data_IF_742910240169
#
_entry.id   IF_742910240169
#
_cell.length_a   1.000
_cell.length_b   1.000
_cell.length_c   1.000
_cell.angle_alpha   90.00
_cell.angle_beta   90.00
_cell.angle_gamma   90.00
#
_symmetry.space_group_name_H-M   'P 1'
#
loop_
_entity.id
_entity.type
_entity.pdbx_description
1 polymer ?
#
# COMPACT_ATOMS: atom_id res chain seq x y z
N UNK A 1 -50.38 38.70 50.89
CA UNK A 1 -48.95 39.01 51.34
C UNK A 1 -48.28 38.10 50.50
N UNK A 2 -47.57 37.24 49.21
CA UNK A 2 -46.58 36.71 48.58
C UNK A 2 -45.88 35.97 49.35
N UNK A 3 -45.49 34.62 49.17
CA UNK A 3 -44.08 33.86 48.62
C UNK A 3 -44.80 32.89 47.77
N UNK A 4 -43.92 32.85 46.68
CA UNK A 4 -44.53 31.48 45.84
C UNK A 4 -43.00 30.72 45.97
N UNK A 5 -43.30 29.69 46.37
CA UNK A 5 -42.11 28.69 46.90
C UNK A 5 -42.06 27.19 45.24
N UNK A 6 -41.27 27.71 44.53
CA UNK A 6 -41.02 26.33 43.29
C UNK A 6 -40.55 24.83 44.14
N UNK A 7 -41.54 23.99 43.66
CA UNK A 7 -41.18 22.60 44.32
C UNK A 7 -40.28 21.81 42.86
N UNK A 8 -39.33 21.74 42.82
CA UNK A 8 -38.63 20.70 42.26
C UNK A 8 -39.00 19.22 42.24
N UNK A 9 -39.38 18.31 41.48
CA UNK A 9 -39.83 17.68 41.29
C UNK A 9 -38.90 16.50 40.63
N UNK A 10 -38.00 15.92 41.47
CA UNK A 10 -36.71 15.40 41.75
C UNK A 10 -37.81 13.22 40.69
N UNK A 11 -37.41 13.25 39.71
CA UNK A 11 -37.88 12.50 38.56
C UNK A 11 -36.40 11.11 38.99
N UNK A 12 -36.65 10.64 40.27
CA UNK A 12 -36.07 9.05 40.12
C UNK A 12 -36.48 8.08 39.27
N UNK A 13 -35.74 7.81 38.45
CA UNK A 13 -35.88 6.80 37.38
C UNK A 13 -35.52 5.14 38.41
N UNK A 14 -36.58 4.31 38.63
CA UNK A 14 -35.65 3.39 39.63
C UNK A 14 -34.23 2.60 39.01
N UNK A 15 -33.66 2.15 39.60
CA UNK A 15 -32.63 1.85 38.61
C UNK A 15 -32.45 0.37 38.47
N UNK A 16 -33.49 -0.39 38.94
CA UNK A 16 -34.45 -1.45 38.54
C UNK A 16 -34.21 -1.49 36.99
N UNK A 17 -35.21 -0.52 36.43
CA UNK A 17 -35.67 -0.65 35.08
C UNK A 17 -34.96 -0.17 34.11
N UNK A 18 -33.86 0.51 34.39
CA UNK A 18 -32.19 0.36 33.46
C UNK A 18 -31.88 -1.05 33.26
N UNK A 19 -31.34 -1.40 34.55
CA UNK A 19 -30.76 -3.15 34.84
C UNK A 19 -31.40 -4.12 33.74
N UNK A 20 -33.25 -4.33 33.80
CA UNK A 20 -33.61 -5.03 33.00
C UNK A 20 -33.46 -4.76 31.45
N UNK A 21 -33.54 -3.58 31.22
CA UNK A 21 -33.15 -3.16 29.86
C UNK A 21 -31.50 -3.42 29.23
N UNK A 22 -30.73 -3.29 30.44
CA UNK A 22 -29.30 -3.49 29.49
C UNK A 22 -28.96 -4.79 29.67
N UNK A 23 -29.74 -5.88 30.44
CA UNK A 23 -29.49 -7.00 30.45
C UNK A 23 -30.03 -7.80 29.11
N UNK A 24 -31.19 -7.31 28.24
CA UNK A 24 -32.13 -7.71 27.64
C UNK A 24 -31.51 -7.26 26.52
N UNK A 25 -30.93 -5.90 26.30
CA UNK A 25 -29.93 -5.47 25.01
C UNK A 25 -28.72 -6.19 24.63
N UNK A 26 -28.00 -6.83 26.03
CA UNK A 26 -26.51 -7.36 26.15
C UNK A 26 -27.05 -9.11 25.31
N UNK A 27 -28.39 -9.62 25.67
CA UNK A 27 -28.71 -10.75 25.63
C UNK A 27 -28.82 -10.76 23.82
N UNK A 28 -29.92 -9.88 23.92
CA UNK A 28 -30.03 -9.92 21.75
C UNK A 28 -28.88 -10.00 21.03
N UNK A 29 -27.79 -8.74 21.48
CA UNK A 29 -26.42 -8.48 21.02
C UNK A 29 -26.01 -9.83 20.86
N UNK A 30 -26.17 -10.62 21.74
CA UNK A 30 -25.03 -11.87 21.68
C UNK A 30 -25.80 -13.19 20.80
N UNK A 31 -26.95 -12.96 21.00
CA UNK A 31 -27.84 -14.15 19.99
C UNK A 31 -28.02 -14.02 18.65
N UNK A 32 -27.62 -12.53 18.00
CA UNK A 32 -27.21 -12.63 16.67
C UNK A 32 -25.85 -12.81 16.01
N UNK A 33 -25.19 -13.52 17.08
CA UNK A 33 -23.67 -14.29 16.37
C UNK A 33 -24.63 -15.72 15.65
N UNK A 34 -24.51 -16.24 14.24
CA UNK A 34 -25.13 -17.02 13.68
C UNK A 34 -23.61 -18.19 14.23
N UNK A 35 -22.88 -18.18 15.01
CA UNK A 35 -22.32 -19.37 15.50
C UNK A 35 -21.16 -19.28 14.57
N UNK A 36 -20.81 -19.44 13.50
CA UNK A 36 -20.00 -19.01 12.84
C UNK A 36 -19.08 -17.76 13.22
N UNK A 37 -17.80 -18.44 13.77
CA UNK A 37 -16.50 -17.71 13.95
C UNK A 37 -16.08 -17.80 12.25
N UNK A 38 -16.95 -16.04 11.52
CA UNK A 38 -16.49 -15.90 9.94
C UNK A 38 -14.64 -15.48 10.49
N UNK A 39 -13.74 -16.11 10.07
CA UNK A 39 -12.39 -15.95 10.24
C UNK A 39 -12.20 -15.24 8.72
N UNK A 40 -13.00 -13.89 8.44
CA UNK A 40 -12.83 -13.52 7.46
C UNK A 40 -11.08 -12.45 7.11
N UNK A 41 -10.45 -13.04 5.93
CA UNK A 41 -8.92 -12.27 6.17
C UNK A 41 -9.25 -10.80 6.07
N UNK A 42 -8.68 -10.15 6.53
CA UNK A 42 -8.40 -8.70 6.00
C UNK A 42 -6.82 -7.98 6.07
N UNK A 43 -6.84 -7.28 5.37
CA UNK A 43 -5.61 -6.58 5.29
C UNK A 43 -4.77 -6.08 6.75
N UNK A 44 -3.88 -6.32 6.98
CA UNK A 44 -2.76 -6.29 8.26
C UNK A 44 -3.13 -4.69 8.64
N UNK A 45 -3.49 -4.23 9.75
CA UNK A 45 -3.35 -2.73 10.21
C UNK A 45 -1.61 -2.26 9.78
N UNK A 46 -2.05 -1.13 9.61
CA UNK A 46 -0.90 -0.28 9.12
C UNK A 46 -0.03 -0.62 7.42
N UNK A 47 0.90 -1.57 7.35
CA UNK A 47 1.66 -1.62 5.66
C UNK A 47 1.56 -2.81 5.39
N UNK A 48 0.10 -3.07 5.32
CA UNK A 48 0.02 -4.66 4.25
C UNK A 48 0.40 -5.14 3.13
N UNK A 49 0.99 -3.75 2.25
CA UNK A 49 0.77 -4.24 0.81
C UNK A 49 1.70 -3.39 0.30
N UNK A 50 2.13 -3.03 -1.01
CA UNK A 50 2.90 -2.34 -1.65
C UNK A 50 2.00 -1.16 -1.69
N UNK A 51 2.95 0.19 -1.35
CA UNK A 51 2.34 1.25 -1.05
C UNK A 51 1.43 1.58 0.27
N UNK A 52 1.33 0.69 1.11
CA UNK A 52 0.75 0.51 2.28
C UNK A 52 -0.63 -0.08 2.50
N UNK A 53 -1.27 0.30 1.52
CA UNK A 53 -2.52 0.25 1.82
C UNK A 53 -3.22 -0.79 0.30
N UNK A 54 -4.54 -0.38 0.49
CA UNK A 54 -5.28 -0.91 -0.72
C UNK A 54 -5.45 -0.08 -1.57
N UNK A 55 -5.52 1.48 -1.26
CA UNK A 55 -5.30 3.10 -1.91
C UNK A 55 -4.10 3.08 -2.53
N UNK A 56 -3.17 2.33 -2.32
CA UNK A 56 -1.34 2.63 -2.94
C UNK A 56 -0.67 4.23 -2.12
N UNK A 57 -1.74 4.82 -0.97
CA UNK A 57 -1.34 6.07 -0.47
C UNK A 57 -0.40 6.32 0.02
N UNK A 58 0.53 5.15 0.37
CA UNK A 58 1.94 5.58 1.53
C UNK A 58 1.63 6.18 2.79
N UNK A 59 0.10 6.01 3.37
CA UNK A 59 0.07 6.31 4.49
C UNK A 59 -0.30 5.34 5.47
N UNK A 60 0.41 6.24 6.90
CA UNK A 60 0.31 5.29 8.46
C UNK A 60 -0.67 5.78 9.04
N UNK A 61 -1.44 5.71 9.97
CA UNK A 61 -2.54 5.93 11.00
C UNK A 61 -1.39 5.57 12.30
N UNK A 62 -0.60 5.05 12.22
CA UNK A 62 -0.27 4.87 14.17
C UNK A 62 0.55 6.26 13.84
N UNK A 63 1.50 6.63 15.72
CA UNK A 63 2.34 7.86 15.76
C UNK A 63 3.52 6.94 15.93
N UNK A 64 4.55 7.44 15.06
CA UNK A 64 6.03 7.05 15.40
C UNK A 64 6.69 7.24 16.73
N UNK A 65 7.25 6.59 17.85
CA UNK A 65 8.26 6.81 18.84
C UNK A 65 8.70 8.18 18.84
N UNK A 66 9.19 8.87 19.56
CA UNK A 66 9.95 10.05 19.47
C UNK A 66 11.38 9.39 20.13
N UNK A 67 11.42 8.52 20.33
CA UNK A 67 13.21 7.50 21.00
C UNK A 67 13.26 6.73 19.94
N UNK A 68 12.45 6.91 18.30
CA UNK A 68 12.74 5.60 17.39
C UNK A 68 14.70 5.35 17.51
N UNK A 69 15.29 4.30 17.58
CA UNK A 69 16.50 3.86 17.53
C UNK A 69 16.71 2.92 16.46
N UNK A 70 18.02 2.50 15.11
CA UNK A 70 18.20 1.56 14.39
C UNK A 70 17.88 0.40 15.62
N UNK A 71 17.05 -0.64 15.32
CA UNK A 71 16.50 -2.07 16.19
C UNK A 71 18.56 -3.00 15.40
N UNK A 72 18.36 -3.22 13.68
CA UNK A 72 18.50 -4.34 13.79
C UNK A 72 18.71 -3.70 11.85
N UNK A 73 19.61 -4.53 11.12
CA UNK A 73 19.72 -4.37 10.09
C UNK A 73 20.21 -5.95 9.54
N UNK A 74 19.50 -5.99 8.53
CA UNK A 74 19.90 -7.58 7.44
C UNK A 74 19.69 -7.53 6.46
N UNK A 75 21.00 -7.93 6.05
CA UNK A 75 21.19 -8.33 4.19
C UNK A 75 20.26 -9.11 3.41
N UNK A 76 19.95 -8.88 2.30
CA UNK A 76 18.80 -9.41 1.89
C UNK A 76 19.24 -10.35 1.03
N UNK A 77 20.45 -10.15 0.42
CA UNK A 77 21.77 -11.21 -0.25
C UNK A 77 21.60 -10.43 -1.97
N UNK A 78 20.97 -9.20 -1.98
CA UNK A 78 20.82 -9.50 -3.28
C UNK A 78 19.79 -7.96 -3.48
N UNK A 79 20.00 -7.65 -4.70
CA UNK A 79 19.00 -5.93 -4.59
C UNK A 79 17.61 -6.33 -4.67
N UNK A 80 16.94 -4.88 -3.66
CA UNK A 80 15.87 -4.94 -3.61
C UNK A 80 14.93 -3.87 -4.26
N UNK A 81 14.23 -4.30 -5.03
CA UNK A 81 13.35 -3.37 -5.84
C UNK A 81 11.92 -2.77 -5.55
N UNK A 82 11.09 -3.83 -4.86
CA UNK A 82 9.82 -3.69 -4.42
C UNK A 82 10.03 -2.99 -3.06
N UNK A 83 8.91 -1.90 -2.73
CA UNK A 83 8.71 -1.44 -1.14
C UNK A 83 8.65 -2.43 -0.15
N UNK A 84 8.57 -2.31 0.79
CA UNK A 84 8.74 -3.15 2.07
C UNK A 84 7.08 -3.76 2.57
N UNK A 85 6.85 -4.90 2.71
CA UNK A 85 5.47 -5.11 3.83
C UNK A 85 5.59 -4.97 5.30
N UNK A 86 4.94 -4.76 6.18
CA UNK A 86 5.18 -4.88 7.61
C UNK A 86 4.03 -5.16 8.29
N UNK A 87 3.71 -6.50 8.60
CA UNK A 87 2.44 -6.91 9.38
C UNK A 87 2.15 -6.30 10.85
N UNK A 88 0.70 -6.87 10.88
CA UNK A 88 0.04 -6.07 12.65
C UNK A 88 1.10 -6.86 13.61
N UNK A 89 1.82 -8.14 14.04
CA UNK A 89 2.64 -8.44 14.11
C UNK A 89 4.27 -7.70 14.60
N UNK A 90 4.56 -6.78 12.90
CA UNK A 90 5.45 -6.08 12.67
C UNK A 90 7.12 -6.68 12.02
N UNK A 91 6.20 -8.31 11.33
CA UNK A 91 6.89 -8.83 10.25
C UNK A 91 7.75 -8.29 9.15
N UNK A 92 8.56 -8.02 8.88
CA UNK A 92 9.06 -7.32 7.96
C UNK A 92 9.19 -8.22 6.33
N UNK A 93 8.24 -8.19 5.49
CA UNK A 93 8.45 -8.69 4.69
C UNK A 93 9.03 -8.46 3.15
N UNK A 94 10.00 -8.98 2.64
CA UNK A 94 11.01 -8.31 1.55
C UNK A 94 11.61 -9.27 0.54
N UNK A 95 11.36 -8.71 -0.35
CA UNK A 95 11.66 -10.19 -1.78
C UNK A 95 13.10 -8.71 -1.98
N UNK A 96 13.96 -9.76 -3.23
CA UNK A 96 15.00 -9.54 -3.67
C UNK A 96 15.50 -10.05 -4.96
N UNK A 97 16.48 -9.83 -5.58
CA UNK A 97 16.91 -10.11 -6.72
C UNK A 97 18.24 -10.93 -6.02
N UNK A 98 18.42 -12.34 -5.97
CA UNK A 98 19.75 -12.74 -5.49
C UNK A 98 19.47 -14.07 -6.40
N UNK A 99 20.84 -14.07 -7.03
CA UNK A 99 21.69 -15.02 -7.92
C UNK A 99 21.79 -16.45 -7.10
N UNK A 100 21.70 -16.63 -5.94
CA UNK A 100 21.66 -17.86 -5.21
C UNK A 100 20.68 -17.53 -3.24
N UNK A 101 20.38 -18.72 -2.90
CA UNK A 101 19.48 -18.91 -1.76
C UNK A 101 17.98 -17.82 -1.86
N UNK A 102 17.65 -17.26 -0.75
CA UNK A 102 16.40 -16.89 -0.51
C UNK A 102 16.35 -15.47 -1.31
N UNK A 103 15.32 -15.54 -1.88
CA UNK A 103 14.79 -14.19 -2.81
C UNK A 103 13.47 -13.62 -2.24
N UNK A 104 12.76 -14.02 -1.19
CA UNK A 104 12.13 -13.98 -0.33
C UNK A 104 12.08 -13.92 0.77
N UNK A 105 11.90 -13.08 2.32
CA UNK A 105 12.21 -12.98 3.51
C UNK A 105 10.92 -12.80 4.42
N UNK A 106 10.98 -13.24 4.93
CA UNK A 106 10.03 -12.38 6.38
C UNK A 106 10.90 -12.69 7.72
N UNK A 107 11.09 -11.21 8.14
CA UNK A 107 11.90 -10.94 9.08
C UNK A 107 11.32 -10.82 10.48
N UNK A 108 11.99 -11.13 11.37
CA UNK A 108 10.94 -10.76 12.87
C UNK A 108 11.24 -9.39 13.08
N UNK A 109 10.60 -8.11 14.08
CA UNK A 109 10.79 -7.29 14.76
C UNK A 109 11.95 -6.86 15.66
N UNK A 110 12.02 -8.09 16.47
CA UNK A 110 12.65 -8.29 17.64
C UNK A 110 14.15 -8.25 17.79
N UNK A 111 14.97 -9.00 16.05
CA UNK A 111 16.44 -9.06 15.81
C UNK A 111 16.33 -9.59 14.59
N UNK A 112 15.53 -9.24 13.28
CA UNK A 112 15.44 -9.65 12.25
C UNK A 112 15.94 -10.93 11.86
N UNK A 113 15.41 -11.79 12.89
CA UNK A 113 15.66 -13.16 12.32
C UNK A 113 14.67 -13.80 11.30
N UNK A 114 14.92 -14.57 10.50
CA UNK A 114 13.99 -15.00 9.35
C UNK A 114 13.05 -16.23 10.26
N UNK A 115 12.19 -15.75 10.29
CA UNK A 115 10.92 -16.46 10.56
C UNK A 115 10.81 -17.65 9.53
N UNK A 116 10.98 -16.76 8.11
CA UNK A 116 11.21 -18.17 6.92
C UNK A 116 11.97 -17.40 6.01
N UNK A 117 12.67 -18.00 5.20
CA UNK A 117 13.26 -17.91 3.99
C UNK A 117 12.43 -18.10 2.68
N UNK A 118 11.90 -18.44 1.39
CA UNK A 118 11.65 -19.16 0.26
C UNK A 118 12.72 -18.53 -1.05
N UNK A 119 13.19 -19.46 -1.81
CA UNK A 119 13.24 -19.39 -2.96
C UNK A 119 12.35 -19.69 -3.60
N UNK A 120 11.68 -18.51 -4.47
CA UNK A 120 10.62 -18.16 -5.30
C UNK A 120 11.30 -18.06 -6.84
N UNK A 121 10.40 -18.12 -7.96
CA UNK A 121 10.54 -17.89 -9.32
C UNK A 121 10.62 -16.56 -9.33
N UNK A 122 10.56 -16.57 -10.83
CA UNK A 122 11.37 -15.19 -11.92
C UNK A 122 9.51 -14.44 -11.30
N UNK A 123 9.88 -13.01 -11.28
CA UNK A 123 8.43 -12.12 -10.81
C UNK A 123 8.66 -11.74 -9.67
N UNK A 124 8.90 -12.52 -8.85
CA UNK A 124 8.98 -12.28 -6.50
C UNK A 124 9.57 -10.99 -6.58
N UNK A 125 10.36 -10.44 -7.37
CA UNK A 125 11.37 -9.30 -7.07
C UNK A 125 10.69 -8.09 -7.06
N UNK A 126 9.76 -8.25 -8.15
CA UNK A 126 8.89 -6.61 -8.24
C UNK A 126 7.89 -6.83 -7.57
N UNK A 127 7.62 -7.95 -6.16
CA UNK A 127 6.78 -7.73 -5.65
C UNK A 127 6.96 -7.23 -4.05
N UNK A 128 5.72 -6.70 -3.43
CA UNK A 128 5.72 -6.91 -1.63
C UNK A 128 4.78 -7.85 -1.74
N UNK A 129 4.68 -8.77 -0.84
CA UNK A 129 3.82 -9.31 -0.10
C UNK A 129 2.76 -8.60 0.54
N UNK A 130 1.80 -9.10 0.03
CA UNK A 130 0.34 -9.10 1.08
C UNK A 130 0.12 -9.47 2.19
N UNK A 131 -0.27 -8.68 3.22
CA UNK A 131 -0.37 -9.54 4.26
C UNK A 131 -1.62 -9.31 4.93
N UNK A 132 -2.18 -10.53 5.35
CA UNK A 132 -3.39 -10.17 6.40
C UNK A 132 -3.12 -10.06 7.82
N UNK A 133 -3.87 -9.76 8.30
CA UNK A 133 -4.08 -9.64 10.25
C UNK A 133 -3.79 -10.36 10.86
N UNK A 134 -3.52 -12.07 10.76
CA UNK A 134 -2.81 -13.10 11.06
C UNK A 134 -1.50 -13.37 10.48
N UNK A 135 -0.80 -12.25 10.15
CA UNK A 135 0.27 -12.57 9.49
C UNK A 135 0.76 -13.72 8.13
N UNK A 136 -0.57 -13.87 7.49
CA UNK A 136 -0.63 -14.70 6.16
C UNK A 136 -0.48 -14.51 5.00
N UNK A 137 0.92 -14.35 4.51
CA UNK A 137 1.38 -13.70 2.88
C UNK A 137 0.67 -14.04 2.08
N UNK A 138 0.56 -13.69 1.08
CA UNK A 138 0.13 -13.76 -0.49
C UNK A 138 0.80 -13.28 -1.32
N UNK A 139 1.48 -14.09 -2.40
CA UNK A 139 2.35 -13.26 -3.30
C UNK A 139 2.47 -13.97 -4.83
N UNK A 140 3.00 -13.30 -5.70
CA UNK A 140 3.02 -14.09 -7.04
C UNK A 140 4.60 -14.36 -7.40
N UNK A 141 4.70 -15.38 -8.26
CA UNK A 141 5.95 -15.55 -8.88
C UNK A 141 5.35 -15.69 -10.86
N UNK A 142 5.91 -15.94 -11.50
CA UNK A 142 5.26 -16.32 -13.03
C UNK A 142 4.91 -17.52 -12.87
N UNK A 143 3.63 -17.69 -13.54
CA UNK A 143 2.49 -18.77 -13.19
C UNK A 143 1.39 -18.48 -12.80
N UNK A 144 2.17 -18.45 -11.29
CA UNK A 144 1.22 -18.95 -9.93
C UNK A 144 1.57 -17.52 -8.86
N UNK A 145 0.15 -17.39 -8.39
CA UNK A 145 -0.60 -16.42 -6.95
C UNK A 145 -0.36 -17.64 -6.08
N UNK A 146 0.66 -17.12 -4.86
CA UNK A 146 0.32 -18.75 -3.80
C UNK A 146 -0.62 -17.65 -2.48
N UNK A 147 -0.81 -18.51 -1.65
CA UNK A 147 -1.16 -17.91 -0.06
C UNK A 147 -0.60 -18.83 0.52
N UNK A 148 0.22 -18.23 1.52
CA UNK A 148 1.08 -18.89 2.87
C UNK A 148 0.39 -18.65 3.86
N UNK A 149 0.67 -19.17 5.01
CA UNK A 149 0.50 -19.08 6.47
C UNK A 149 1.85 -18.53 7.01
N UNK A 150 1.41 -18.13 8.24
CA UNK A 150 2.60 -17.53 9.42
C UNK A 150 4.06 -17.94 8.93
N UNK A 151 4.46 -19.36 9.36
CA UNK A 151 4.92 -20.50 9.32
C UNK A 151 5.74 -20.88 7.81
N UNK A 152 5.68 -20.17 7.02
CA UNK A 152 6.31 -19.99 5.54
C UNK A 152 5.53 -21.49 4.82
N UNK A 153 4.56 -22.32 5.73
CA UNK A 153 3.86 -23.55 4.46
C UNK A 153 2.56 -22.70 3.37
N UNK A 154 2.70 -23.37 2.20
CA UNK A 154 1.84 -22.84 1.30
C UNK A 154 0.53 -23.29 1.51
N UNK A 155 -0.75 -22.77 1.77
CA UNK A 155 -1.65 -22.67 1.88
C UNK A 155 -2.75 -23.37 0.14
N UNK A 156 -2.08 -22.47 -0.09
CA UNK A 156 -3.52 -22.67 -1.68
C UNK A 156 -2.64 -22.15 -3.07
N UNK A 157 -2.32 -22.97 -4.23
CA UNK A 157 -1.93 -21.80 -5.59
C UNK A 157 -3.20 -21.99 -6.69
N UNK A 158 -3.07 -20.46 -7.08
CA UNK A 158 -3.83 -20.42 -8.31
C UNK A 158 -2.81 -20.03 -9.54
N UNK A 159 -3.08 -21.10 -10.59
CA UNK A 159 -2.24 -20.50 -11.88
C UNK A 159 -2.94 -19.00 -12.46
N UNK A 160 -2.11 -18.53 -13.04
CA UNK A 160 -1.75 -17.34 -13.93
C UNK A 160 -1.34 -17.79 -15.09
N UNK A 161 -1.87 -16.12 -15.76
CA UNK A 161 -1.21 -16.00 -16.95
C UNK A 161 0.05 -14.71 -16.59
N UNK A 162 1.42 -14.88 -17.10
CA UNK A 162 2.18 -13.96 -16.66
C UNK A 162 3.26 -14.01 -15.75
N UNK A 163 3.03 -12.72 -14.65
CA UNK A 163 3.50 -12.83 -13.68
C UNK A 163 3.09 -11.67 -12.82
N UNK A 164 1.91 -12.08 -11.54
CA UNK A 164 1.25 -11.73 -10.87
C UNK A 164 1.97 -9.95 -9.99
N UNK A 165 1.09 -9.11 -9.77
CA UNK A 165 1.97 -7.72 -9.14
C UNK A 165 1.35 -8.11 -7.76
N UNK A 166 1.97 -7.03 -7.65
CA UNK A 166 1.61 -6.65 -5.65
C UNK A 166 -0.37 -7.23 -5.46
N UNK A 167 -0.79 -8.06 -4.98
CA UNK A 167 -2.13 -8.29 -4.91
C UNK A 167 -2.73 -7.26 -3.67
N UNK A 168 -4.08 -7.19 -3.63
CA UNK A 168 -4.73 -6.24 -2.87
C UNK A 168 -6.08 -6.78 -2.53
N UNK A 169 -6.29 -7.00 -1.01
CA UNK A 169 -7.42 -7.32 -0.65
C UNK A 169 -8.35 -6.27 -1.08
N UNK A 170 -9.49 -7.05 -1.48
CA UNK A 170 -10.95 -6.05 -2.13
C UNK A 170 -12.15 -6.06 -1.93
N UNK A 171 -11.76 -6.58 -0.24
CA UNK A 171 -12.41 -6.50 0.71
C UNK A 171 -12.35 -7.90 1.90
N UNK A 172 -13.07 -8.09 2.78
CA UNK A 172 -13.23 -8.92 3.46
C UNK A 172 -13.44 -10.36 2.69
N UNK A 173 -11.94 -10.94 2.81
CA UNK A 173 -11.95 -12.80 2.48
C UNK A 173 -11.35 -12.58 0.68
N UNK A 174 -11.61 -11.40 0.32
CA UNK A 174 -11.19 -11.15 -1.10
C UNK A 174 -10.29 -11.06 -1.59
N UNK A 175 -9.21 -11.77 -2.50
CA UNK A 175 -7.80 -10.78 -2.82
C UNK A 175 -8.39 -10.41 -4.49
N UNK A 176 -8.31 -9.46 -5.01
CA UNK A 176 -7.93 -8.88 -6.28
C UNK A 176 -6.04 -9.45 -6.86
N UNK A 177 -5.98 -9.96 -7.78
CA UNK A 177 -4.81 -10.70 -8.59
C UNK A 177 -4.71 -9.96 -10.01
N UNK A 178 -3.65 -9.20 -10.31
CA UNK A 178 -3.70 -8.96 -11.53
C UNK A 178 -2.23 -9.17 -12.40
N UNK A 179 -2.03 -9.57 -13.65
CA UNK A 179 -0.91 -9.98 -13.77
C UNK A 179 -0.29 -8.90 -15.09
N UNK A 180 1.20 -9.36 -15.52
CA UNK A 180 1.45 -8.40 -16.68
C UNK A 180 1.23 -8.43 -17.74
N UNK A 181 0.81 -9.65 -17.54
CA UNK A 181 0.05 -9.98 -18.95
C UNK A 181 -1.62 -9.15 -19.09
N UNK A 182 -2.30 -8.82 -18.28
CA UNK A 182 -3.37 -8.47 -18.42
C UNK A 182 -4.49 -8.98 -17.61
N UNK A 183 -4.23 -10.40 -16.97
CA UNK A 183 -5.31 -10.98 -16.43
C UNK A 183 -5.67 -10.50 -15.11
N UNK A 184 -6.88 -10.63 -15.03
CA UNK A 184 -7.58 -10.10 -13.64
C UNK A 184 -8.72 -11.58 -12.88
N UNK A 185 -8.14 -11.75 -11.92
CA UNK A 185 -8.95 -12.51 -10.76
C UNK A 185 -9.63 -11.44 -9.40
N UNK A 186 -10.31 -12.18 -8.99
CA UNK A 186 -11.02 -12.05 -7.85
C UNK A 186 -11.16 -13.58 -6.95
N UNK A 187 -10.53 -13.63 -6.02
CA UNK A 187 -10.26 -15.01 -5.40
C UNK A 187 -10.82 -14.67 -3.56
N UNK A 188 -11.40 -16.07 -3.83
CA UNK A 188 -11.20 -15.81 -1.97
C UNK A 188 -9.92 -16.05 -1.43
N UNK A 189 -9.72 -15.66 -0.32
CA UNK A 189 -8.48 -15.82 0.40
C UNK A 189 -8.09 -16.80 1.23
N UNK A 190 -9.16 -17.96 1.60
CA UNK A 190 -9.08 -19.37 2.06
C UNK A 190 -9.09 -20.14 1.06
N UNK A 191 -10.02 -20.09 -0.20
CA UNK A 191 -9.73 -21.48 -0.88
C UNK A 191 -9.28 -21.50 -2.45
N UNK A 192 -8.88 -19.96 -2.53
CA UNK A 192 -8.69 -19.56 -3.90
C UNK A 192 -9.88 -20.04 -5.04
N UNK A 193 -11.38 -20.02 -4.69
CA UNK A 193 -12.19 -20.40 -5.55
C UNK A 193 -12.52 -18.73 -6.02
N UNK A 194 -12.67 -18.64 -7.01
CA UNK A 194 -13.59 -17.35 -8.17
C UNK A 194 -14.69 -17.15 -7.31
N UNK A 195 -14.40 -15.61 -7.18
CA UNK A 195 -15.46 -14.62 -6.76
C UNK A 195 -16.18 -13.83 -7.51
N UNK A 196 -15.26 -14.31 -8.74
CA UNK A 196 -16.01 -13.44 -10.23
C UNK A 196 -15.32 -14.37 -11.17
N UNK A 197 -15.96 -14.41 -12.17
CA UNK A 197 -15.44 -14.22 -13.29
C UNK A 197 -13.94 -14.04 -14.23
N UNK A 198 -13.34 -14.80 -14.34
CA UNK A 198 -12.19 -14.29 -14.92
C UNK A 198 -11.67 -13.14 -16.04
N UNK A 199 -11.04 -12.06 -16.01
CA UNK A 199 -11.19 -11.13 -16.72
C UNK A 199 -9.48 -11.41 -17.69
N UNK A 200 -9.54 -11.23 -19.30
CA UNK A 200 -8.20 -10.83 -19.97
C UNK A 200 -8.73 -9.81 -20.37
N UNK A 201 -8.19 -8.77 -20.55
CA UNK A 201 -7.54 -7.40 -21.30
C UNK A 201 -6.82 -7.59 -22.16
N UNK A 202 -6.44 -8.47 -22.91
CA UNK A 202 -5.40 -8.44 -23.59
C UNK A 202 -5.88 -9.96 -24.46
N UNK A 203 -5.80 -9.69 -25.63
CA UNK A 203 -5.74 -11.12 -27.32
C UNK A 203 -4.49 -11.81 -26.97
N UNK A 204 -3.25 -11.12 -26.47
CA UNK A 204 -2.10 -11.84 -26.93
C UNK A 204 -1.13 -11.83 -25.63
N UNK A 205 -2.31 -12.30 -24.75
CA UNK A 205 -1.17 -13.40 -23.31
C UNK A 205 -0.16 -14.25 -23.76
N UNK A 206 0.37 -14.59 -23.75
CA UNK A 206 1.57 -15.85 -24.03
C UNK A 206 1.65 -16.67 -22.94
N UNK A 207 0.72 -18.05 -22.52
CA UNK A 207 0.58 -18.95 -21.50
C UNK A 207 1.87 -19.67 -21.70
N UNK A 208 2.77 -19.69 -23.11
CA UNK A 208 3.96 -20.22 -22.91
C UNK A 208 4.92 -19.36 -22.73
N UNK A 209 4.95 -18.54 -22.81
CA UNK A 209 6.17 -17.58 -22.44
C UNK A 209 5.78 -17.11 -21.35
N UNK A 210 5.61 -16.61 -20.09
CA UNK A 210 4.81 -16.03 -19.18
C UNK A 210 5.78 -14.97 -18.68
N UNK A 211 6.92 -14.77 -18.89
CA UNK A 211 7.87 -13.28 -18.98
C UNK A 211 7.48 -12.06 -20.08
N UNK A 212 7.14 -13.15 -20.94
CA UNK A 212 6.42 -12.02 -22.40
C UNK A 212 6.04 -11.18 -21.37
N UNK A 213 6.66 -9.96 -22.20
CA UNK A 213 6.43 -8.24 -22.35
C UNK A 213 7.06 -7.75 -20.52
N UNK A 214 7.31 -8.69 -19.89
CA UNK A 214 7.89 -8.48 -18.34
C UNK A 214 9.34 -7.47 -17.76
N UNK A 215 9.99 -7.18 -19.35
CA UNK A 215 10.92 -6.43 -19.36
C UNK A 215 10.66 -4.83 -19.30
N UNK A 216 9.34 -4.69 -20.17
CA UNK A 216 8.58 -3.67 -20.28
C UNK A 216 7.85 -2.88 -19.37
N UNK A 217 7.30 -3.46 -18.18
CA UNK A 217 7.31 -3.24 -17.17
C UNK A 217 8.34 -2.82 -15.78
N UNK A 218 9.34 -2.80 -16.06
CA UNK A 218 10.36 -1.58 -15.29
C UNK A 218 9.99 -0.53 -15.94
N UNK A 219 9.87 -0.33 -17.53
CA UNK A 219 9.79 0.85 -18.14
C UNK A 219 8.19 1.40 -18.13
N UNK A 220 7.51 0.62 -18.08
CA UNK A 220 6.02 0.52 -18.03
C UNK A 220 5.78 0.62 -19.80
N UNK A 221 6.50 0.16 -20.20
CA UNK A 221 6.44 0.09 -21.50
C UNK A 221 4.95 -0.85 -22.23
N UNK A 222 4.87 -1.02 -23.61
CA UNK A 222 4.01 -1.68 -24.57
C UNK A 222 3.56 -2.82 -24.10
N UNK A 223 4.58 -3.50 -24.04
CA UNK A 223 4.81 -4.97 -24.01
C UNK A 223 4.16 -5.63 -22.59
N UNK A 224 3.86 -4.50 -21.55
CA UNK A 224 3.89 -5.30 -20.14
C UNK A 224 2.30 -4.36 -20.06
N UNK A 225 1.37 -5.23 -19.85
CA UNK A 225 -0.65 -5.02 -20.10
C UNK A 225 -0.74 -3.92 -18.90
N UNK A 226 -0.35 -4.66 -17.92
CA UNK A 226 -0.31 -3.98 -16.70
C UNK A 226 0.84 -3.66 -15.84
N UNK A 227 1.44 -2.72 -15.97
CA UNK A 227 2.93 -2.52 -15.53
C UNK A 227 3.29 -2.61 -13.98
N UNK A 228 1.98 -2.37 -12.83
CA UNK A 228 2.04 -2.05 -11.16
C UNK A 228 0.54 -1.81 -10.88
N UNK A 229 0.66 -2.09 -9.58
CA UNK A 229 -0.37 -2.84 -8.88
C UNK A 229 -1.54 -1.93 -8.70
N UNK A 230 -2.63 -2.41 -9.19
CA UNK A 230 -4.01 -1.58 -8.81
C UNK A 230 -3.66 -0.99 -7.31
N UNK A 231 -4.90 0.27 -7.44
CA UNK A 231 -5.49 0.99 -6.35
C UNK A 231 -6.81 0.63 -6.43
N UNK A 232 -7.49 -0.12 -5.32
CA UNK A 232 -8.30 -1.05 -4.85
C UNK A 232 -9.09 0.16 -3.92
N UNK A 233 -11.09 0.56 -3.83
CA UNK A 233 -11.87 1.09 -3.22
C UNK A 233 -12.81 -0.10 -2.87
N UNK A 234 -12.49 -1.01 -1.92
CA UNK A 234 -12.96 -1.66 -1.19
C UNK A 234 -14.36 -1.40 -0.73
N UNK A 235 -14.71 -0.41 -0.54
CA UNK A 235 -16.39 0.50 0.02
C UNK A 235 -17.17 0.37 -1.08
N UNK A 236 -16.61 1.16 -2.34
CA UNK A 236 -17.65 1.36 -3.39
C UNK A 236 -17.18 -0.02 -4.38
N UNK A 237 -16.29 -1.24 -4.09
CA UNK A 237 -16.32 -2.59 -4.51
C UNK A 237 -15.43 -1.86 -6.09
N UNK A 238 -14.72 -1.10 -6.28
CA UNK A 238 -14.11 -0.68 -7.65
C UNK A 238 -12.84 -0.58 -7.63
N UNK A 239 -11.85 -0.59 -8.50
CA UNK A 239 -10.15 -0.79 -8.65
C UNK A 239 -9.47 0.36 -9.57
N UNK A 240 -8.41 0.70 -9.44
CA UNK A 240 -7.88 1.27 -10.92
C UNK A 240 -6.96 0.65 -11.24
N UNK A 241 -6.44 1.27 -12.13
CA UNK A 241 -5.35 0.03 -13.10
C UNK A 241 -4.68 0.92 -14.23
N UNK A 242 -3.16 1.23 -14.00
CA UNK A 242 -2.53 1.65 -15.43
C UNK A 242 -2.37 0.40 -16.21
N UNK A 243 -3.36 0.41 -17.12
CA UNK A 243 -3.30 -0.30 -18.39
C UNK A 243 -2.68 -0.12 -19.39
N UNK A 244 -1.82 -0.70 -20.19
CA UNK A 244 -1.11 -0.85 -21.86
C UNK A 244 -2.40 -1.77 -22.48
N UNK A 245 -3.28 -0.45 -23.43
CA UNK A 245 -4.31 -1.60 -24.36
C UNK A 245 -3.21 -2.11 -25.57
N UNK A 246 -3.31 -3.07 -25.96
CA UNK A 246 -2.56 -4.11 -27.45
C UNK A 246 -3.14 -3.02 -28.22
N UNK A 247 -1.36 -2.87 -28.58
CA UNK A 247 -1.20 -1.84 -30.39
C UNK A 247 -1.69 -0.42 -29.57
N UNK A 248 -1.74 0.21 -28.39
CA UNK A 248 -1.89 1.24 -28.59
C UNK A 248 -0.43 2.18 -28.53
N UNK A 249 -0.17 3.58 -28.59
CA UNK A 249 0.81 3.95 -28.34
C UNK A 249 1.24 4.69 -26.55
N UNK A 250 0.23 4.68 -26.04
CA UNK A 250 0.47 4.91 -24.90
C UNK A 250 -0.87 4.41 -23.56
N UNK A 251 -0.29 4.24 -22.35
CA UNK A 251 -1.52 3.60 -21.16
C UNK A 251 -2.29 4.34 -20.69
N UNK A 252 -3.38 4.04 -20.17
CA UNK A 252 -4.21 4.45 -19.69
C UNK A 252 -5.01 4.11 -17.79
N UNK A 253 -5.07 5.27 -17.53
CA UNK A 253 -6.04 4.92 -16.56
C UNK A 253 -7.45 3.84 -16.61
N UNK A 254 -7.34 2.84 -15.96
CA UNK A 254 -8.97 2.24 -16.29
C UNK A 254 -9.57 1.88 -14.73
N UNK A 255 -11.01 2.33 -14.85
CA UNK A 255 -11.60 1.88 -13.40
C UNK A 255 -12.48 0.66 -14.06
N UNK A 256 -12.40 -0.23 -12.83
CA UNK A 256 -13.02 -1.34 -13.02
C UNK A 256 -14.13 -1.45 -11.91
N UNK A 257 -15.09 -2.19 -11.64
CA UNK A 257 -16.18 -2.71 -10.93
C UNK A 257 -16.22 -4.31 -10.75
N UNK A 258 -16.21 -4.69 -9.26
CA UNK A 258 -16.67 -6.14 -9.36
C UNK A 258 -17.87 -5.94 -8.07
N UNK A 259 -18.65 -4.58 -8.05
CA UNK A 259 -19.71 -4.51 -7.39
C UNK A 259 -20.82 -5.84 -8.04
N UNK A 260 -21.81 -6.39 -6.75
CA UNK A 260 -22.25 -7.22 -7.49
C UNK A 260 -23.54 -6.67 -8.18
N UNK A 261 -24.17 -7.17 -8.82
CA UNK A 261 -25.12 -7.22 -9.97
C UNK A 261 -26.08 -8.12 -9.88
N UNK A 262 -27.76 -8.16 -9.68
CA UNK A 262 -28.32 -9.30 -9.14
C UNK A 262 -28.13 -10.22 -9.03
N UNK A 263 -27.32 -10.15 -8.05
CA UNK A 263 -26.93 -11.48 -7.29
C UNK A 263 -26.12 -12.42 -8.13
N UNK A 264 -25.14 -11.28 -9.02
CA UNK A 264 -23.98 -12.23 -9.87
C UNK A 264 -22.65 -10.78 -9.72
N UNK A 265 -21.34 -11.18 -9.81
CA UNK A 265 -20.88 -10.80 -9.36
C UNK A 265 -19.54 -10.97 -10.73
N UNK A 266 -19.59 -9.83 -11.22
CA UNK A 266 -18.57 -9.65 -12.58
C UNK A 266 -17.62 -8.57 -12.60
N UNK A 267 -16.74 -8.90 -12.90
CA UNK A 267 -15.47 -7.77 -13.45
C UNK A 267 -15.93 -7.10 -14.46
N UNK A 268 -16.17 -5.14 -14.47
CA UNK A 268 -16.50 -4.86 -15.82
C UNK A 268 -15.85 -3.13 -15.74
N UNK A 269 -15.53 -2.70 -17.18
CA UNK A 269 -15.17 -1.95 -16.85
C UNK A 269 -16.18 -0.33 -16.81
N UNK A 270 -15.66 0.54 -15.69
CA UNK A 270 -16.21 1.52 -15.45
C UNK A 270 -16.34 2.74 -16.51
N UNK A 271 -14.90 2.96 -16.47
CA UNK A 271 -14.33 4.47 -17.72
C UNK A 271 -13.40 3.72 -17.92
N UNK A 272 -12.24 4.61 -18.66
CA UNK A 272 -11.07 4.72 -18.83
C UNK A 272 -10.44 6.48 -19.12
N UNK A 273 -9.59 6.74 -18.93
CA UNK A 273 -8.75 8.05 -19.28
C UNK A 273 -7.51 8.30 -19.20
N UNK A 274 -7.20 8.87 -21.11
CA UNK A 274 -6.41 9.20 -21.66
C UNK A 274 -5.58 9.74 -20.78
N UNK A 275 -3.97 9.51 -20.16
CA UNK A 275 -3.15 10.79 -19.78
C UNK A 275 -2.37 11.20 -20.92
N UNK A 276 -1.96 12.24 -20.66
CA UNK A 276 -0.97 12.95 -21.46
C UNK A 276 0.48 11.94 -21.52
N UNK A 277 1.18 11.17 -22.68
CA UNK A 277 2.25 10.58 -22.65
C UNK A 277 2.21 8.91 -22.09
N UNK A 278 1.25 8.68 -21.53
CA UNK A 278 0.83 8.00 -20.86
C UNK A 278 0.87 7.48 -19.47
N UNK A 279 0.72 6.96 -18.97
CA UNK A 279 1.14 6.29 -17.03
C UNK A 279 2.05 5.37 -16.39
N UNK A 280 2.75 6.02 -15.68
CA UNK A 280 3.87 5.76 -15.12
C UNK A 280 3.62 4.82 -13.65
N UNK A 281 3.83 4.04 -13.27
CA UNK A 281 3.63 3.41 -11.93
C UNK A 281 1.81 3.12 -11.68
N UNK A 282 1.91 2.43 -10.82
CA UNK A 282 0.46 2.32 -9.98
C UNK A 282 -0.18 3.58 -9.85
N UNK A 283 -1.80 4.11 -9.98
CA UNK A 283 -2.70 5.26 -9.67
C UNK A 283 -2.34 4.69 -7.80
N UNK A 284 -3.04 5.92 -7.06
CA UNK A 284 -3.11 6.28 -5.95
C UNK A 284 -4.83 6.97 -6.10
N UNK A 285 -4.91 6.29 -4.77
CA UNK A 285 -6.75 6.72 -4.50
C UNK A 285 -6.35 7.46 -3.09
N UNK A 286 -7.55 8.74 -3.20
CA UNK A 286 -7.56 9.20 -2.17
C UNK A 286 -8.64 9.05 -0.95
N UNK A 287 -8.15 9.19 0.09
CA UNK A 287 -9.29 8.46 1.36
C UNK A 287 -10.22 8.37 1.66
N UNK A 288 -11.00 9.38 0.55
CA UNK A 288 -12.53 9.34 0.84
C UNK A 288 -12.95 8.23 -0.73
N UNK A 289 -12.01 7.96 -1.57
CA UNK A 289 -12.18 7.73 -2.87
C UNK A 289 -12.83 8.68 -4.02
N UNK A 290 -12.63 9.77 -4.29
CA UNK A 290 -12.98 10.65 -5.18
C UNK A 290 -11.88 11.41 -5.86
N UNK A 291 -10.46 10.81 -5.21
CA UNK A 291 -9.94 11.16 -6.73
C UNK A 291 -8.54 10.20 -6.96
N UNK A 292 -7.98 9.75 -7.94
CA UNK A 292 -7.15 9.15 -8.64
C UNK A 292 -6.24 10.08 -8.94
N UNK A 293 -4.85 9.64 -8.54
CA UNK A 293 -3.41 10.45 -8.73
C UNK A 293 -3.11 9.41 -9.35
N UNK A 294 -2.42 10.19 -10.44
CA UNK A 294 -1.37 9.37 -11.39
C UNK A 294 -0.73 10.22 -12.27
N UNK A 295 0.55 9.26 -11.93
CA UNK A 295 2.07 10.13 -13.07
C UNK A 295 2.39 10.10 -14.32
N UNK A 296 1.83 11.23 -15.31
CA UNK A 296 2.44 11.26 -16.42
C UNK A 296 3.59 11.19 -16.87
N UNK A 297 3.82 10.17 -18.05
CA UNK A 297 5.22 10.07 -18.65
C UNK A 297 5.98 11.85 -19.33
N UNK A 298 5.11 12.85 -19.22
CA UNK A 298 5.13 13.79 -19.18
C UNK A 298 5.73 14.89 -17.95
N UNK A 299 5.93 14.52 -17.37
CA UNK A 299 6.73 14.89 -15.49
C UNK A 299 5.12 15.65 -15.05
N UNK A 300 4.11 15.12 -15.18
CA UNK A 300 3.13 15.43 -14.39
C UNK A 300 1.82 14.83 -13.44
N UNK A 301 1.78 15.58 -12.06
CA UNK A 301 0.67 14.24 -11.73
C UNK A 301 -0.68 14.89 -12.36
N UNK A 302 -1.33 14.03 -11.91
CA UNK A 302 -3.03 14.26 -12.74
C UNK A 302 -3.72 13.38 -11.78
N UNK A 303 -4.92 14.45 -11.75
CA UNK A 303 -5.65 13.93 -10.70
C UNK A 303 -7.07 13.68 -11.45
N UNK A 304 -8.03 12.52 -11.21
CA UNK A 304 -8.76 12.07 -11.91
C UNK A 304 -9.93 12.02 -11.36
N UNK A 305 -11.22 12.14 -11.36
CA UNK A 305 -12.42 12.38 -10.67
C UNK A 305 -12.81 10.30 -10.96
N UNK A 306 -12.81 10.02 -9.58
CA UNK A 306 -12.84 8.25 -9.73
C UNK A 306 -14.18 7.92 -9.92
N UNK A 307 -15.03 8.70 -9.95
CA UNK A 307 -16.31 8.05 -10.57
C UNK A 307 -16.69 8.57 -12.17
N UNK A 308 -15.74 9.48 -13.13
CA UNK A 308 -15.86 9.73 -14.58
C UNK A 308 -14.70 9.02 -14.88
N UNK A 309 -13.52 9.57 -14.47
CA UNK A 309 -12.07 9.53 -15.06
C UNK A 309 -12.04 10.95 -15.45
N UNK A 310 -12.94 12.15 -15.51
CA UNK A 310 -12.73 13.52 -15.72
C UNK A 310 -11.58 14.00 -15.22
N UNK A 311 -10.57 14.76 -15.73
CA UNK A 311 -9.69 15.53 -15.46
C UNK A 311 -10.14 16.64 -14.57
N UNK A 312 -9.80 16.54 -13.36
CA UNK A 312 -9.91 17.44 -12.27
C UNK A 312 -8.95 18.62 -11.76
N UNK A 313 -7.71 17.90 -12.47
CA UNK A 313 -6.35 19.11 -12.14
C UNK A 313 -5.46 18.67 -12.84
N UNK A 314 -4.53 19.37 -13.40
CA UNK A 314 -3.00 18.76 -13.56
C UNK A 314 -1.75 19.38 -12.76
N UNK A 315 -0.83 19.12 -12.24
CA UNK A 315 0.33 19.29 -12.22
C UNK A 315 1.87 19.30 -12.19
N UNK A 316 2.50 20.20 -12.73
CA UNK A 316 3.92 20.38 -12.93
C UNK A 316 4.88 19.86 -12.45
N UNK A 317 5.35 18.45 -11.96
CA UNK A 317 6.24 17.81 -10.65
C UNK A 317 7.46 18.35 -10.85
N UNK A 318 8.22 18.92 -12.18
CA UNK A 318 9.45 19.14 -12.63
C UNK A 318 10.03 17.93 -12.80
N UNK A 319 9.58 16.73 -13.54
CA UNK A 319 10.02 15.75 -13.13
C UNK A 319 9.47 14.53 -13.50
N UNK A 320 10.03 13.17 -13.97
CA UNK A 320 8.74 12.27 -13.83
C UNK A 320 8.98 11.78 -12.29
N UNK A 321 7.89 11.42 -12.24
CA UNK A 321 7.61 10.17 -11.46
C UNK A 321 7.52 8.70 -11.72
N UNK A 322 7.78 8.30 -10.43
CA UNK A 322 7.99 6.67 -11.10
C UNK A 322 7.35 5.71 -10.06
N UNK A 323 6.85 6.06 -9.41
CA UNK A 323 5.86 5.13 -8.41
C UNK A 323 4.70 5.36 -7.56
N UNK A 324 4.64 5.38 -6.55
CA UNK A 324 3.57 5.51 -5.90
C UNK A 324 3.52 7.20 -5.53
N UNK A 325 2.40 7.75 -4.77
CA UNK A 325 2.24 8.90 -4.11
C UNK A 325 2.04 8.69 -2.92
N UNK A 326 2.45 9.60 -2.18
CA UNK A 326 2.19 9.54 -0.53
C UNK A 326 1.25 10.67 -0.64
N UNK A 327 -0.28 10.07 -0.25
CA UNK A 327 -1.70 11.20 -0.05
C UNK A 327 -2.21 10.51 1.52
N UNK A 328 -2.27 11.76 2.54
CA UNK A 328 -3.28 11.32 3.52
C UNK A 328 -4.91 11.93 3.21
N UNK A 329 -5.69 11.26 4.40
CA UNK A 329 -6.72 12.06 4.60
C UNK A 329 -7.51 12.91 4.04
N UNK A 330 -6.33 14.15 4.68
CA UNK A 330 -6.39 15.50 4.66
C UNK A 330 -6.36 16.26 3.43
N UNK A 331 -5.67 15.42 2.50
CA UNK A 331 -5.60 15.94 0.93
C UNK A 331 -3.88 16.37 0.96
N UNK A 332 -3.41 16.11 2.06
CA UNK A 332 -2.11 16.71 1.61
C UNK A 332 -1.10 15.37 0.87
N UNK A 333 -0.25 15.87 -0.29
CA UNK A 333 0.20 15.21 -1.00
C UNK A 333 1.97 15.45 -1.12
N UNK A 334 2.36 13.91 -0.86
CA UNK A 334 4.20 13.81 -1.27
C UNK A 334 4.20 12.89 -2.68
N UNK A 335 4.67 14.17 -3.54
CA UNK A 335 5.27 13.00 -4.99
C UNK A 335 6.44 12.28 -4.59
N UNK A 336 6.09 11.26 -5.58
CA UNK A 336 7.53 10.85 -5.51
C UNK A 336 8.07 11.30 -6.95
N UNK A 337 9.32 12.19 -6.40
CA UNK A 337 10.21 12.72 -7.50
C UNK A 337 11.41 11.66 -7.84
N UNK A 338 12.44 12.09 -9.27
CA UNK A 338 13.65 11.54 -9.38
C UNK A 338 14.21 11.22 -8.46
N UNK A 339 15.00 10.55 -8.37
CA UNK A 339 16.33 10.28 -6.91
C UNK A 339 17.08 11.60 -6.95
N UNK A 340 17.23 12.05 -5.26
CA UNK A 340 17.55 13.21 -5.17
C UNK A 340 16.56 14.58 -5.32
N UNK A 341 15.48 14.30 -5.97
CA UNK A 341 14.81 15.50 -5.88
C UNK A 341 14.54 16.38 -4.52
N UNK A 342 14.29 17.57 -4.16
CA UNK A 342 13.76 18.19 -3.16
C UNK A 342 12.16 17.39 -3.15
N UNK A 343 11.82 17.43 -1.41
CA UNK A 343 11.10 16.96 -0.64
C UNK A 343 9.64 18.10 -1.28
N UNK A 344 9.13 17.76 -1.46
CA UNK A 344 8.09 18.85 -1.98
C UNK A 344 6.48 18.38 -0.86
N UNK A 345 5.85 19.20 -0.42
CA UNK A 345 4.18 18.88 -0.08
C UNK A 345 3.47 19.67 -0.58
N UNK A 346 2.55 19.21 -1.40
CA UNK A 346 1.01 19.62 -1.65
C UNK A 346 -0.01 19.27 -1.18
N UNK A 347 -1.35 20.31 -1.49
CA UNK A 347 -2.55 20.03 -1.01
C UNK A 347 -3.34 20.21 -2.27
N UNK A 348 -4.40 18.82 -2.06
CA UNK A 348 -5.66 18.89 -3.25
C UNK A 348 -6.42 19.94 -2.57
N UNK A 349 -6.82 21.02 -3.25
CA UNK A 349 -7.69 21.25 -2.98
C UNK A 349 -8.99 21.47 -3.75
N UNK A 350 -9.01 20.37 -4.69
CA UNK A 350 -10.07 20.08 -5.32
C UNK A 350 -10.02 20.24 -6.77
N UNK A 351 -10.25 21.14 -7.15
CA UNK A 351 -9.85 21.65 -8.51
C UNK A 351 -8.10 22.40 -9.10
N UNK A 352 -7.41 22.28 -8.16
CA UNK A 352 -5.57 22.45 -8.46
C UNK A 352 -5.23 21.48 -7.45
N UNK A 353 -4.01 21.35 -7.40
CA UNK A 353 -2.97 21.55 -6.15
C UNK A 353 -2.29 22.68 -6.15
N UNK A 354 -2.20 22.82 -4.76
CA UNK A 354 -1.60 24.09 -4.22
C UNK A 354 -0.05 23.50 -3.53
N UNK A 355 0.78 23.96 -3.84
CA UNK A 355 2.21 23.89 -3.20
C UNK A 355 2.07 24.69 -1.81
N UNK A 356 2.18 23.87 -0.79
CA UNK A 356 2.68 24.11 0.48
C UNK A 356 3.86 24.58 1.55
N UNK A 357 5.19 23.87 0.63
CA UNK A 357 6.18 23.97 1.02
C UNK A 357 7.30 22.90 -0.09
N UNK A 358 8.29 23.41 -0.44
CA UNK A 358 9.60 22.66 -0.66
C UNK A 358 10.41 22.83 0.40
N UNK A 359 11.16 21.57 0.63
CA UNK A 359 12.52 21.56 0.92
C UNK A 359 13.71 21.26 0.06
N UNK A 360 14.29 22.48 -1.03
CA UNK A 360 15.46 21.98 -1.76
C UNK A 360 16.67 21.71 -1.28
N UNK A 361 16.69 21.49 0.16
CA UNK A 361 18.22 21.60 0.68
C UNK A 361 18.04 19.48 0.98
N UNK A 362 17.14 18.69 0.77
CA UNK A 362 16.98 17.54 0.95
C UNK A 362 16.60 17.19 -0.40
N UNK A 363 18.25 16.05 -0.50
CA UNK A 363 18.07 14.99 -1.50
C UNK A 363 17.78 13.93 -1.07
N UNK A 364 15.87 13.87 -1.25
CA UNK A 364 15.04 12.40 -1.21
C UNK A 364 15.55 11.55 -2.23
N UNK A 365 15.35 10.24 -1.72
CA UNK A 365 16.66 9.29 -2.55
C UNK A 365 15.08 7.86 -2.15
N UNK A 366 14.25 7.75 -1.62
CA UNK A 366 12.99 6.94 -1.34
C UNK A 366 11.49 7.07 -1.59
N UNK A 367 10.49 6.56 -1.98
CA UNK A 367 9.27 6.38 -1.30
C UNK A 367 8.88 7.23 -0.08
N UNK A 368 8.61 8.39 -0.13
CA UNK A 368 7.96 8.61 1.44
C UNK A 368 6.61 8.30 2.68
N UNK A 369 6.50 8.26 3.56
CA UNK A 369 5.27 8.08 4.21
C UNK A 369 4.58 9.33 4.69
N UNK A 370 3.76 9.37 4.67
CA UNK A 370 2.97 10.84 5.75
C UNK A 370 2.23 9.80 6.85
N UNK A 371 1.86 10.38 7.90
CA UNK A 371 1.54 9.89 9.09
C UNK A 371 0.58 10.60 9.35
N UNK A 372 -0.71 10.04 10.45
CA UNK A 372 -1.28 11.11 11.09
C UNK A 372 -0.73 12.23 12.34
N UNK A 373 0.44 12.07 12.43
CA UNK A 373 1.40 12.64 13.61
C UNK A 373 1.79 14.21 13.20
N UNK A 374 1.23 14.59 11.87
CA UNK A 374 1.62 15.60 11.27
C UNK A 374 3.02 15.82 10.43
N UNK A 375 3.41 14.45 10.47
CA UNK A 375 5.17 13.92 10.23
C UNK A 375 5.09 13.59 8.03
N UNK A 376 5.88 13.51 7.89
CA UNK A 376 6.35 13.13 6.37
C UNK A 376 7.59 12.40 6.95
N UNK A 377 7.84 10.90 6.60
CA UNK A 377 8.97 10.03 6.76
C UNK A 377 9.69 9.80 5.59
N UNK A 378 11.18 9.79 5.19
CA UNK A 378 11.53 9.55 3.83
C UNK A 378 13.51 9.60 4.25
N UNK A 379 13.88 8.90 2.92
CA UNK A 379 15.08 8.63 2.96
C UNK A 379 15.71 9.82 2.43
N UNK A 380 16.76 10.09 2.61
CA UNK A 380 17.48 11.28 2.06
C UNK A 380 19.06 11.01 1.93
N UNK A 381 19.57 11.71 1.08
CA UNK A 381 21.21 11.49 1.01
C UNK A 381 21.78 12.39 1.68
N UNK A 382 22.43 12.02 2.39
CA UNK A 382 23.32 12.96 3.44
C UNK A 382 24.29 14.15 2.50
N UNK A 383 24.13 15.48 3.12
CA UNK A 383 24.88 16.56 2.30
C UNK A 383 26.50 16.07 2.34
N UNK A 384 26.86 16.08 0.73
CA UNK A 384 28.09 15.65 0.87
C UNK A 384 28.95 14.81 0.60
N UNK A 385 27.86 13.43 1.18
CA UNK A 385 28.12 12.27 1.11
C UNK A 385 27.32 11.11 0.20
N UNK A 386 27.84 10.11 0.55
CA UNK A 386 26.81 8.63 -0.36
C UNK A 386 26.06 8.14 0.38
N UNK A 387 26.25 8.55 2.07
CA UNK A 387 25.35 7.81 3.17
C UNK A 387 23.93 8.37 3.23
N UNK A 388 23.24 7.37 4.04
CA UNK A 388 21.70 7.83 3.64
C UNK A 388 21.12 8.15 5.23
N UNK A 389 20.39 9.06 5.06
CA UNK A 389 19.35 8.74 7.17
C UNK A 389 17.55 9.47 6.62
N UNK A 390 17.57 8.53 7.59
CA UNK A 390 15.89 7.91 7.44
C UNK A 390 15.62 9.71 8.20
N UNK A 391 14.87 10.29 7.82
CA UNK A 391 14.50 11.74 8.27
C UNK A 391 12.92 12.31 8.44
N UNK A 392 12.43 12.81 9.15
CA UNK A 392 11.55 13.03 9.97
C UNK A 392 10.95 14.38 9.59
N UNK A 393 10.41 14.73 8.89
CA UNK A 393 10.09 16.36 8.51
C UNK A 393 8.24 16.49 8.68
N UNK A 394 8.45 17.40 9.52
CA UNK A 394 7.23 18.61 10.01
C UNK A 394 6.03 18.51 8.60
N UNK A 395 4.72 18.28 8.31
CA UNK A 395 3.94 18.45 7.61
C UNK A 395 3.29 20.11 7.60
N UNK A 396 3.29 20.69 8.63
CA UNK A 396 2.91 21.64 8.92
C UNK A 396 3.82 23.01 7.96
N UNK A 397 5.02 22.86 8.43
CA UNK A 397 6.14 24.00 7.55
C UNK A 397 7.63 23.57 7.44
N UNK A 398 7.21 22.28 7.21
CA UNK A 398 8.58 21.74 6.75
C UNK A 398 9.69 21.43 7.21
N UNK A 399 9.70 21.42 8.74
CA UNK A 399 10.80 21.50 9.91
C UNK A 399 11.35 20.13 9.48
N UNK A 400 12.79 19.71 9.33
CA UNK A 400 12.98 18.76 9.87
C UNK A 400 13.16 18.77 11.33
N UNK A 401 12.58 17.69 11.90
CA UNK A 401 12.34 16.99 13.28
C UNK A 401 13.29 16.42 14.10
N UNK A 402 14.13 15.06 12.84
CA UNK A 402 15.11 14.71 13.23
C UNK A 402 15.16 13.76 12.00
N UNK A 403 16.59 13.09 12.20
CA UNK A 403 17.35 12.21 11.33
C UNK A 403 17.97 10.96 12.01
N UNK A 404 17.87 9.81 11.47
CA UNK A 404 18.93 8.83 11.73
C UNK A 404 19.25 8.05 10.96
N UNK A 405 20.91 7.66 11.17
CA UNK A 405 21.34 7.30 10.42
C UNK A 405 20.85 5.78 9.49
N UNK A 406 21.44 5.44 8.31
CA UNK A 406 21.69 3.68 8.10
C UNK A 406 22.86 3.77 7.74
N UNK A 407 23.63 3.23 8.58
CA UNK A 407 24.71 2.89 8.11
C UNK A 407 25.15 1.73 7.37
N UNK A 408 26.25 2.33 6.54
CA UNK A 408 27.04 1.71 5.37
C UNK A 408 25.59 1.49 4.01
N UNK A 409 24.93 2.71 4.36
CA UNK A 409 23.70 2.43 3.20
C UNK A 409 24.42 3.29 2.17
N UNK A 410 24.20 3.14 0.47
CA UNK A 410 24.37 4.25 -0.27
C UNK A 410 23.16 3.68 -1.23
N UNK A 411 22.93 4.12 -2.47
CA UNK A 411 22.21 4.27 -3.10
C UNK A 411 21.07 4.85 -3.01
N UNK A 412 20.07 4.04 -3.19
CA UNK A 412 18.48 4.40 -2.56
C UNK A 412 17.91 4.03 -2.28
N UNK A 413 16.64 4.03 -1.50
CA UNK A 413 15.53 2.80 -0.83
C UNK A 413 14.93 2.87 -1.07
N UNK A 414 14.05 2.09 -1.23
CA UNK A 414 12.25 1.07 -1.57
C UNK A 414 11.71 2.01 -1.31
N UNK A 415 11.37 2.58 0.26
CA UNK A 415 10.48 3.24 0.41
C UNK A 415 10.51 2.98 1.96
N UNK A 416 9.68 3.72 2.92
CA UNK A 416 9.78 3.86 4.27
C UNK A 416 8.32 2.86 4.61
N UNK A 417 7.98 2.15 5.11
CA UNK A 417 7.36 1.67 6.28
C UNK A 417 7.03 1.49 7.69
N UNK A 418 5.67 1.62 7.90
CA UNK A 418 5.30 1.89 9.20
C UNK A 418 4.46 1.25 10.07
N UNK A 419 4.90 0.18 10.70
CA UNK A 419 3.78 -0.40 11.86
C UNK A 419 2.58 0.22 12.56
N UNK A 420 1.98 -1.42 12.83
CA UNK A 420 1.16 -0.70 13.45
C UNK A 420 1.48 0.01 15.01
N UNK A 421 2.46 -0.31 15.52
CA UNK A 421 3.37 0.52 16.70
C UNK A 421 3.93 1.85 16.56
N UNK A 422 4.13 1.87 15.38
CA UNK A 422 5.01 3.16 14.77
C UNK A 422 6.13 2.66 14.40
N UNK A 423 6.87 1.42 14.29
CA UNK A 423 8.20 0.91 14.27
C UNK A 423 8.55 1.40 12.70
N UNK A 424 9.35 1.80 12.25
CA UNK A 424 9.89 1.94 10.57
C UNK A 424 10.69 0.62 10.13
N UNK A 425 10.35 0.28 9.00
CA UNK A 425 10.88 -0.70 7.94
C UNK A 425 11.30 0.10 7.06
N UNK A 426 13.13 0.12 6.48
CA UNK A 426 13.13 0.47 4.76
C UNK A 426 14.04 -0.54 4.32
N UNK A 427 14.52 -0.44 2.62
CA UNK A 427 15.62 -1.19 2.24
C UNK A 427 15.77 -0.44 1.34
N UNK A 428 17.20 -0.43 1.03
CA UNK A 428 17.90 0.05 0.38
C UNK A 428 18.29 -0.52 -0.44
N UNK A 429 18.23 -0.09 -1.98
CA UNK A 429 18.72 -0.91 -3.43
C UNK A 429 19.37 -2.36 -3.60
N UNK A 430 20.54 -1.97 -2.50
CA UNK A 430 21.75 -2.81 -2.58
C UNK A 430 21.54 -3.90 -1.73
N UNK A 431 20.37 -3.88 -0.95
CA UNK A 431 19.71 -5.13 -0.56
C UNK A 431 20.20 -5.03 1.14
N UNK A 432 19.95 -4.17 1.70
CA UNK A 432 20.14 -3.82 3.59
C UNK A 432 18.51 -3.82 3.67
N UNK A 433 18.28 -4.34 4.63
CA UNK A 433 17.10 -3.98 5.24
C UNK A 433 16.94 -3.15 6.70
N UNK A 434 16.28 -2.48 7.25
CA UNK A 434 16.67 -1.13 8.08
C UNK A 434 15.69 -1.60 8.86
N UNK A 435 15.29 -1.80 10.31
CA UNK A 435 14.41 -1.74 11.38
C UNK A 435 14.64 -0.90 12.17
N UNK A 436 13.43 0.11 12.87
CA UNK A 436 13.40 1.25 13.86
C UNK A 436 12.74 1.27 15.08
N UNK A 437 12.68 0.54 15.94
CA UNK A 437 12.34 0.92 16.51
C UNK A 437 11.99 1.66 17.92
N UNK A 438 11.18 2.02 19.51
CA UNK A 438 11.45 2.57 20.03
C UNK A 438 12.50 2.13 20.93
N UNK A 439 13.42 3.07 21.14
CA UNK A 439 14.56 2.76 22.27
C UNK A 439 13.93 1.59 23.70
N UNK A 440 12.99 2.38 24.31
CA UNK A 440 12.59 1.61 25.51
C UNK A 440 12.02 0.06 24.82
N UNK A 441 11.65 0.11 23.84
CA UNK A 441 11.26 -1.56 23.10
C UNK A 441 12.66 -2.42 23.03
N UNK A 442 13.83 -1.69 22.76
CA UNK A 442 14.76 -2.15 22.24
C UNK A 442 15.48 -3.17 23.58
N UNK A 443 16.06 -1.62 24.62
CA UNK A 443 15.94 -2.09 25.93
C UNK A 443 15.59 -3.00 26.51
N UNK A 444 14.00 -3.46 26.62
CA UNK A 444 13.83 -4.05 27.25
C UNK A 444 14.06 -5.59 26.76
N UNK A 445 14.47 -6.15 25.67
CA UNK A 445 14.52 -7.56 25.06
C UNK A 445 15.14 -8.30 25.46
#
# INVERSE_FOLDING_TARGET
>A
MAAAGRREVSRRVPTTLAAILVTVFAVVVSACSDGHIDVRSVASPGWSSFGGNAANSNFAYPSVPDDLELSWTRPTGGPVTAPLSISNQSNVGVTATTENGCNWLILDPRNGRKNFCKRMRAGIEVNTPLVDQYDQPYIGEETTFLAWNAGGGIRWRMPVLGVPLSAKFAGPSQVLVTTTQGQILLLNTQNSDFLAPEVRLRADANPDDPTYGFGDCITNGPRCAIPAPAAVDADQQRFFLNFWPQGAIASQIRAMSYAEENGTRTIREIWHADIPGGVVGPPTLSADGKTVYTFSRLGRIVALDAASGETRWSYDNGGYGFATMSVSPDGLIIPTGVIGAPLTLLRDAGDHAELLWQRKDLAVVSLSTLTNDHSAWTVVRDKGKDSLSLTEVSTDDGATKRSLSLPESVGFATGVAVSPQGQIATATNIGEVYFFDSKAAIDSR
#
